data_IF_811694037898
#
_entry.id   IF_811694037898
#
_cell.length_a   1.000
_cell.length_b   1.000
_cell.length_c   1.000
_cell.angle_alpha   90.00
_cell.angle_beta   90.00
_cell.angle_gamma   90.00
#
_symmetry.space_group_name_H-M   'P 1'
#
loop_
_entity.id
_entity.type
_entity.pdbx_description
1 polymer ?
#
# COMPACT_ATOMS: atom_id res chain seq x y z
N UNK A 1 9.28 -12.03 29.74
CA UNK A 1 8.57 -13.20 29.95
C UNK A 1 7.46 -12.94 28.90
N UNK A 2 7.09 -14.14 28.03
CA UNK A 2 6.29 -13.85 27.41
C UNK A 2 4.75 -14.13 28.26
N UNK A 3 3.90 -13.65 27.29
CA UNK A 3 2.48 -13.61 27.39
C UNK A 3 1.71 -14.18 26.38
N UNK A 4 0.82 -15.15 26.88
CA UNK A 4 0.03 -15.76 25.30
C UNK A 4 -1.42 -16.14 26.26
N UNK A 5 -2.05 -15.26 25.34
CA UNK A 5 -3.69 -15.29 25.53
C UNK A 5 -4.57 -16.47 25.05
N UNK A 6 -5.01 -17.57 25.72
CA UNK A 6 -5.78 -18.73 24.63
C UNK A 6 -7.04 -18.05 24.38
N UNK A 7 -7.62 -18.46 23.31
CA UNK A 7 -8.82 -17.97 22.67
C UNK A 7 -10.55 -18.17 23.21
N UNK A 8 -11.04 -17.54 23.26
CA UNK A 8 -12.41 -17.58 24.53
C UNK A 8 -13.38 -18.09 23.50
N UNK A 9 -13.31 -19.27 22.75
CA UNK A 9 -15.08 -19.69 22.70
C UNK A 9 -14.77 -21.76 22.73
N UNK A 10 -14.93 -22.18 24.02
CA UNK A 10 -15.76 -23.57 24.28
C UNK A 10 -16.95 -23.36 25.01
N UNK A 11 -17.91 -23.63 24.80
CA UNK A 11 -19.55 -23.58 25.36
C UNK A 11 -19.40 -25.54 25.46
N UNK A 12 -19.34 -25.80 26.97
CA UNK A 12 -19.66 -27.09 27.32
C UNK A 12 -20.90 -27.61 28.01
N UNK A 13 -21.56 -28.33 27.00
CA UNK A 13 -23.16 -28.72 27.85
C UNK A 13 -22.68 -29.85 28.33
N UNK A 14 -23.55 -29.93 29.29
CA UNK A 14 -23.49 -31.25 30.26
C UNK A 14 -25.02 -31.64 30.03
N UNK A 15 -24.64 -32.96 29.57
CA UNK A 15 -26.29 -34.17 29.97
C UNK A 15 -26.65 -34.15 30.79
N UNK A 16 -28.10 -33.58 31.26
CA UNK A 16 -29.03 -34.13 32.13
C UNK A 16 -30.26 -35.22 31.68
N UNK A 17 -30.13 -36.11 31.73
CA UNK A 17 -31.56 -36.35 31.21
C UNK A 17 -32.94 -36.12 32.14
N UNK A 18 -33.37 -35.47 31.36
CA UNK A 18 -35.14 -35.61 31.00
C UNK A 18 -35.62 -35.33 30.18
N UNK A 19 -36.94 -36.27 29.43
CA UNK A 19 -37.82 -36.06 28.91
C UNK A 19 -38.41 -34.90 28.36
N UNK A 20 -39.26 -33.91 27.54
CA UNK A 20 -40.69 -34.04 26.72
C UNK A 20 -40.59 -32.56 26.56
N UNK A 21 -41.35 -32.43 25.43
CA UNK A 21 -41.70 -31.52 23.95
C UNK A 21 -40.77 -30.81 23.51
N UNK A 22 -41.44 -31.18 22.14
CA UNK A 22 -40.84 -30.39 20.88
C UNK A 22 -41.79 -29.28 20.72
N UNK A 23 -41.39 -27.76 20.78
CA UNK A 23 -41.89 -26.67 19.70
C UNK A 23 -41.60 -26.58 18.55
N UNK A 24 -42.38 -27.08 16.70
CA UNK A 24 -41.75 -26.47 16.38
C UNK A 24 -41.73 -25.22 15.87
N UNK A 25 -39.94 -25.20 15.02
CA UNK A 25 -39.71 -23.89 14.60
C UNK A 25 -39.78 -24.24 13.46
N UNK A 26 -40.52 -23.25 12.00
CA UNK A 26 -40.33 -23.65 11.03
C UNK A 26 -38.81 -22.81 10.33
N UNK A 27 -38.15 -23.87 9.32
CA UNK A 27 -37.24 -23.27 8.61
C UNK A 27 -37.39 -22.65 7.18
N UNK A 28 -36.86 -21.61 7.05
CA UNK A 28 -37.25 -21.24 5.27
C UNK A 28 -35.91 -22.30 4.73
N UNK A 29 -36.38 -22.39 3.45
CA UNK A 29 -35.95 -23.13 2.34
C UNK A 29 -34.29 -22.99 2.06
N UNK A 30 -33.87 -24.51 2.40
CA UNK A 30 -32.20 -24.81 2.53
C UNK A 30 -31.33 -24.67 1.78
N UNK A 31 -30.47 -23.50 1.35
CA UNK A 31 -29.19 -24.31 0.66
C UNK A 31 -28.27 -26.05 0.58
N UNK A 32 -27.98 -26.68 -0.52
CA UNK A 32 -27.99 -27.73 0.26
C UNK A 32 -26.56 -27.96 1.02
N UNK A 33 -27.05 -28.40 2.08
CA UNK A 33 -26.07 -29.12 3.31
C UNK A 33 -24.96 -30.21 2.84
N UNK A 34 -24.09 -29.91 2.40
CA UNK A 34 -23.25 -31.11 2.26
C UNK A 34 -22.62 -31.95 3.34
N UNK A 35 -23.55 -32.77 4.09
CA UNK A 35 -22.52 -33.48 5.24
C UNK A 35 -21.67 -34.76 5.27
N UNK A 36 -21.24 -34.91 5.44
CA UNK A 36 -19.77 -35.42 5.78
C UNK A 36 -19.34 -36.23 6.95
N UNK A 37 -20.17 -37.08 7.32
CA UNK A 37 -19.97 -37.95 8.92
C UNK A 37 -19.12 -39.16 8.53
N UNK A 38 -17.71 -38.56 9.44
CA UNK A 38 -16.82 -39.88 9.64
C UNK A 38 -17.08 -40.35 10.74
N UNK A 39 -17.04 -41.46 11.11
CA UNK A 39 -17.39 -41.99 12.64
C UNK A 39 -16.44 -42.45 13.45
N UNK A 40 -16.06 -41.81 14.65
CA UNK A 40 -15.31 -42.48 15.62
C UNK A 40 -16.02 -42.46 16.59
N UNK A 41 -16.02 -43.36 17.42
CA UNK A 41 -16.79 -43.39 18.63
C UNK A 41 -16.80 -42.47 19.51
N UNK A 42 -18.23 -42.35 20.24
CA UNK A 42 -18.47 -41.33 21.29
C UNK A 42 -18.59 -40.31 21.36
N UNK A 43 -18.80 -39.22 20.04
CA UNK A 43 -18.82 -37.60 20.12
C UNK A 43 -19.46 -37.43 18.67
N UNK A 44 -19.66 -36.68 18.79
CA UNK A 44 -20.68 -36.22 17.30
C UNK A 44 -20.07 -34.54 17.60
N UNK A 45 -19.28 -34.22 17.00
CA UNK A 45 -18.57 -32.57 16.76
C UNK A 45 -18.77 -32.25 15.28
N UNK A 46 -19.60 -31.42 15.09
CA UNK A 46 -20.42 -30.50 13.98
C UNK A 46 -19.67 -29.61 13.68
N UNK A 47 -18.85 -29.53 12.82
CA UNK A 47 -18.44 -28.17 12.50
C UNK A 47 -18.78 -27.46 11.38
N UNK A 48 -19.52 -25.86 12.28
CA UNK A 48 -20.32 -24.90 11.04
C UNK A 48 -19.01 -24.41 10.35
N UNK A 49 -18.60 -24.64 9.66
CA UNK A 49 -18.01 -23.75 9.17
C UNK A 49 -19.27 -23.04 7.85
N UNK A 50 -19.53 -21.71 8.13
CA UNK A 50 -20.03 -20.63 7.45
C UNK A 50 -18.93 -20.77 6.78
N UNK A 51 -19.09 -21.64 5.49
CA UNK A 51 -18.29 -20.92 3.98
C UNK A 51 -18.88 -19.39 3.88
N UNK A 52 -18.44 -18.55 4.51
CA UNK A 52 -18.61 -17.31 3.62
C UNK A 52 -17.65 -17.21 2.62
N UNK A 53 -18.49 -17.61 1.49
CA UNK A 53 -17.88 -17.22 0.06
C UNK A 53 -17.73 -16.12 0.14
N UNK A 54 -16.73 -15.66 0.34
CA UNK A 54 -16.21 -13.78 0.32
C UNK A 54 -16.60 -13.33 -0.66
N UNK A 55 -17.70 -12.69 -1.52
CA UNK A 55 -17.85 -12.14 -2.43
C UNK A 55 -16.95 -11.30 -2.94
N UNK A 56 -16.83 -11.23 -4.05
CA UNK A 56 -15.56 -10.21 -3.95
C UNK A 56 -16.17 -8.74 -4.00
N UNK A 57 -15.91 -8.13 -3.10
CA UNK A 57 -16.69 -6.84 -2.92
C UNK A 57 -16.27 -6.37 -4.14
N UNK A 58 -15.40 -6.06 -5.35
CA UNK A 58 -15.07 -4.93 -6.20
C UNK A 58 -16.01 -5.75 -7.27
N UNK A 59 -17.05 -6.88 -7.00
CA UNK A 59 -17.80 -7.35 -8.62
C UNK A 59 -19.33 -7.10 -7.57
N UNK A 60 -19.39 -7.13 -6.29
CA UNK A 60 -20.78 -6.66 -5.87
C UNK A 60 -21.17 -5.76 -5.91
N UNK A 61 -22.32 -5.36 -6.85
CA UNK A 61 -22.87 -3.78 -7.60
C UNK A 61 -23.93 -3.30 -5.87
N UNK A 62 -24.33 -4.00 -5.31
CA UNK A 62 -24.96 -4.02 -3.85
C UNK A 62 -24.00 -2.85 -2.74
N UNK A 63 -22.97 -3.12 -2.29
CA UNK A 63 -22.24 -2.80 -1.55
C UNK A 63 -22.42 -1.05 -1.99
N UNK A 64 -22.55 -0.49 -1.08
CA UNK A 64 -21.89 1.03 -1.16
C UNK A 64 -21.01 1.29 -1.55
N UNK A 65 -20.41 2.13 -2.78
CA UNK A 65 -19.42 2.54 -3.37
C UNK A 65 -17.95 2.49 -2.65
N UNK A 66 -18.10 3.23 -1.61
CA UNK A 66 -17.31 3.44 -0.16
C UNK A 66 -16.57 2.41 0.45
N UNK A 67 -17.19 1.52 -0.01
CA UNK A 67 -16.94 0.30 0.96
C UNK A 67 -16.58 -1.08 -0.53
N UNK A 68 -16.19 -0.42 -1.24
CA UNK A 68 -15.92 -1.75 -2.59
C UNK A 68 -14.43 -1.22 -2.77
N UNK A 69 -14.25 -0.53 -2.12
CA UNK A 69 -12.27 -0.32 -2.60
C UNK A 69 -11.80 -0.35 -1.06
N UNK A 70 -11.07 -0.52 -1.12
CA UNK A 70 -9.86 -0.82 0.45
C UNK A 70 -9.04 0.25 0.24
N UNK A 71 -9.10 0.83 0.99
CA UNK A 71 -7.92 2.18 1.25
C UNK A 71 -6.41 1.47 1.64
N UNK A 72 -5.81 2.34 0.39
CA UNK A 72 -3.93 2.03 0.52
C UNK A 72 -3.81 2.11 2.16
N UNK A 73 -2.97 0.92 2.48
CA UNK A 73 -2.26 0.97 3.69
C UNK A 73 -1.50 2.15 3.94
N UNK A 74 -0.93 2.37 5.06
CA UNK A 74 0.14 3.03 5.43
C UNK A 74 1.20 2.49 6.14
N UNK A 75 2.39 2.43 5.77
CA UNK A 75 3.38 1.79 5.62
C UNK A 75 4.66 3.22 6.29
N UNK A 76 4.24 4.44 5.91
CA UNK A 76 4.68 5.61 6.15
C UNK A 76 3.65 6.54 6.33
N UNK A 77 3.66 7.14 7.07
CA UNK A 77 3.07 8.66 7.18
C UNK A 77 3.87 9.86 6.63
N UNK A 78 3.24 10.92 6.66
CA UNK A 78 3.63 12.26 6.15
C UNK A 78 4.54 12.50 7.08
N UNK A 79 4.67 12.15 8.62
CA UNK A 79 5.51 12.60 9.75
C UNK A 79 6.55 11.98 9.40
N UNK A 80 6.44 10.82 9.38
CA UNK A 80 7.84 9.92 9.06
C UNK A 80 8.54 9.97 7.48
N UNK A 81 7.58 10.59 6.65
CA UNK A 81 8.60 11.26 5.27
C UNK A 81 9.31 12.20 5.69
N UNK A 82 8.84 13.51 6.52
CA UNK A 82 9.52 14.37 6.47
C UNK A 82 10.25 14.17 7.72
N UNK A 83 10.62 13.33 8.50
CA UNK A 83 11.72 13.08 9.39
C UNK A 83 12.55 12.48 8.33
N UNK A 84 12.41 11.57 7.27
CA UNK A 84 13.29 11.03 6.15
C UNK A 84 14.28 11.63 5.10
N UNK A 85 13.07 12.71 4.73
CA UNK A 85 13.21 13.54 3.52
C UNK A 85 13.66 15.02 4.45
N UNK A 86 14.76 15.62 3.38
CA UNK A 86 14.61 17.39 3.52
C UNK A 86 13.53 17.88 3.37
N UNK A 87 13.25 17.52 2.29
CA UNK A 87 11.84 18.12 1.51
C UNK A 87 10.91 19.04 2.60
N UNK A 88 10.67 20.20 1.79
CA UNK A 88 9.44 20.68 2.47
C UNK A 88 8.60 21.39 1.79
N UNK A 89 7.04 21.74 1.77
CA UNK A 89 6.91 23.02 1.33
C UNK A 89 7.23 24.30 0.25
N UNK A 90 6.88 24.34 -0.45
CA UNK A 90 5.98 23.46 -1.45
C UNK A 90 6.63 22.52 -2.49
N UNK A 91 7.63 21.98 -2.05
CA UNK A 91 8.58 20.66 -2.98
C UNK A 91 8.60 19.80 -2.07
N UNK A 92 7.90 18.59 -1.17
CA UNK A 92 7.75 17.94 -0.31
C UNK A 92 6.27 17.12 -1.48
N UNK A 93 6.65 15.94 -2.49
CA UNK A 93 5.75 15.81 -3.01
C UNK A 93 5.21 14.15 -2.55
N UNK A 94 5.87 13.70 -1.52
CA UNK A 94 5.57 12.29 -1.25
C UNK A 94 4.63 12.50 0.34
N UNK A 95 2.84 11.93 -0.04
CA UNK A 95 2.50 11.85 0.76
C UNK A 95 1.83 10.94 2.17
N UNK A 96 2.25 9.53 1.49
CA UNK A 96 1.88 8.66 1.35
C UNK A 96 3.32 7.78 1.02
N UNK A 97 3.65 6.44 2.19
CA UNK A 97 4.20 5.14 1.52
C UNK A 97 3.63 4.09 2.27
N UNK A 98 2.89 3.09 0.89
CA UNK A 98 2.23 1.78 1.25
C UNK A 98 3.06 0.70 0.76
N UNK A 99 4.38 0.99 0.37
CA UNK A 99 4.79 -0.59 0.42
C UNK A 99 6.09 0.12 0.44
N UNK A 100 7.06 -0.21 1.63
CA UNK A 100 8.79 -0.21 2.12
C UNK A 100 9.22 -1.24 2.83
N UNK A 101 10.38 -1.55 2.83
CA UNK A 101 11.16 -2.75 3.77
C UNK A 101 12.23 -1.85 3.88
N UNK A 102 12.94 -2.07 5.24
CA UNK A 102 14.22 -1.53 6.00
C UNK A 102 15.45 -2.40 5.37
N UNK A 103 15.89 -2.01 4.51
CA UNK A 103 17.44 -2.35 3.81
C UNK A 103 16.92 -2.70 2.42
N UNK A 104 15.17 -2.76 2.37
CA UNK A 104 15.23 -3.13 0.84
C UNK A 104 15.34 -1.84 -0.56
N UNK A 105 14.88 -2.48 -1.90
CA UNK A 105 15.60 -2.04 -2.97
C UNK A 105 14.32 -0.97 -3.48
N UNK A 106 13.10 -1.10 -2.85
CA UNK A 106 11.54 -0.72 -3.36
C UNK A 106 11.11 -0.66 -2.65
N UNK A 107 10.03 1.15 -2.51
CA UNK A 107 9.02 1.24 -2.57
C UNK A 107 7.54 2.02 -3.17
N UNK A 108 6.40 1.86 -2.77
CA UNK A 108 5.50 2.31 -3.42
C UNK A 108 4.95 3.43 -2.79
N UNK A 109 4.69 4.78 -3.10
CA UNK A 109 4.62 6.11 -2.45
C UNK A 109 3.32 6.25 -3.31
N UNK A 110 2.57 7.80 -2.64
CA UNK A 110 1.22 8.11 -3.08
C UNK A 110 1.32 9.81 -3.16
N UNK A 111 0.97 10.40 -4.15
CA UNK A 111 0.85 11.80 -4.07
C UNK A 111 -0.32 11.91 -4.41
N UNK A 112 -0.85 12.64 -3.75
CA UNK A 112 -2.46 13.04 -3.95
C UNK A 112 -2.37 14.54 -4.84
N UNK A 113 -3.19 14.73 -5.76
CA UNK A 113 -3.13 15.56 -6.70
C UNK A 113 -4.61 16.18 -6.07
N UNK A 114 -4.39 17.85 -5.71
CA UNK A 114 -5.41 18.62 -5.52
C UNK A 114 -5.41 20.13 -6.16
N UNK A 115 -6.41 20.58 -6.75
CA UNK A 115 -6.56 21.50 -7.63
C UNK A 115 -6.03 23.08 -6.72
N UNK A 116 -5.73 22.78 -5.58
CA UNK A 116 -5.08 24.03 -4.06
C UNK A 116 -3.70 23.15 -3.79
N UNK A 117 -3.46 22.98 -5.41
CA UNK A 117 -1.29 23.03 -5.31
C UNK A 117 -0.95 24.15 -6.20
N UNK A 118 -0.09 24.69 -5.33
CA UNK A 118 0.76 26.37 -5.51
C UNK A 118 0.92 25.91 -7.78
N UNK A 119 1.03 24.96 -8.21
CA UNK A 119 1.81 25.13 -9.88
C UNK A 119 0.46 24.90 -10.52
N UNK A 120 -0.66 24.78 -9.96
CA UNK A 120 -2.11 24.67 -10.97
C UNK A 120 -2.38 25.94 -11.34
N UNK A 121 -1.66 27.09 -10.79
CA UNK A 121 -2.15 28.64 -11.09
C UNK A 121 -1.50 28.77 -12.21
N UNK A 122 -0.73 28.78 -12.72
CA UNK A 122 0.85 28.73 -14.24
C UNK A 122 0.66 27.56 -14.70
N UNK A 123 0.25 26.59 -14.45
CA UNK A 123 -0.06 25.02 -15.36
C UNK A 123 -0.89 24.35 -15.81
N UNK A 124 -2.01 24.65 -16.43
CA UNK A 124 -1.73 26.15 -17.26
C UNK A 124 -3.72 26.71 -16.46
N UNK A 125 -3.33 27.90 -17.06
CA UNK A 125 -4.89 28.43 -16.45
C UNK A 125 -6.03 28.41 -17.22
N UNK A 126 -6.62 27.67 -16.84
CA UNK A 126 -7.78 27.11 -17.36
C UNK A 126 -8.03 25.44 -17.54
N UNK A 127 -7.10 24.93 -17.66
CA UNK A 127 -6.29 23.85 -18.22
C UNK A 127 -5.75 23.31 -16.71
N UNK A 128 -5.87 22.76 -15.45
CA UNK A 128 -4.56 22.50 -14.18
C UNK A 128 -4.57 21.25 -15.31
N UNK A 129 -3.15 20.50 -15.23
CA UNK A 129 -2.23 20.15 -15.34
C UNK A 129 -1.11 19.45 -14.49
N UNK A 130 -0.42 18.80 -14.11
CA UNK A 130 0.67 18.61 -13.29
C UNK A 130 1.58 18.75 -14.06
N UNK A 131 3.02 19.28 -13.88
CA UNK A 131 4.05 19.84 -14.56
C UNK A 131 4.91 18.13 -14.70
N UNK A 132 5.25 17.59 -15.91
CA UNK A 132 5.67 16.23 -16.02
C UNK A 132 7.07 15.77 -14.94
N UNK A 133 7.65 17.09 -14.68
CA UNK A 133 8.96 17.48 -14.37
C UNK A 133 8.81 16.78 -12.60
N UNK A 134 7.24 17.61 -12.07
CA UNK A 134 7.43 17.27 -10.47
C UNK A 134 6.90 15.48 -10.66
N UNK A 135 5.96 15.24 -10.94
CA UNK A 135 6.05 13.45 -11.29
C UNK A 135 7.27 12.81 -11.40
N UNK A 136 8.79 13.81 -12.15
CA UNK A 136 10.06 12.78 -12.10
C UNK A 136 10.01 13.14 -10.66
N UNK A 137 9.84 14.37 -9.93
CA UNK A 137 10.67 14.80 -8.96
C UNK A 137 9.82 13.97 -7.64
N UNK A 138 8.56 13.65 -7.33
CA UNK A 138 8.15 12.95 -6.79
C UNK A 138 8.65 11.46 -6.76
N UNK A 139 8.68 11.15 -8.05
CA UNK A 139 9.72 9.55 -7.62
C UNK A 139 10.84 9.71 -7.26
N UNK A 140 11.36 10.39 -7.96
CA UNK A 140 13.29 10.71 -7.42
C UNK A 140 12.56 10.91 -5.73
N UNK A 141 12.04 11.45 -5.12
CA UNK A 141 12.02 11.79 -3.93
C UNK A 141 11.70 10.50 -3.06
N UNK A 142 10.71 9.38 -3.49
CA UNK A 142 10.91 8.21 -3.53
C UNK A 142 11.59 7.41 -3.51
N UNK A 143 12.18 7.23 -4.58
CA UNK A 143 14.14 6.93 -4.73
C UNK A 143 14.69 6.90 -3.54
N UNK A 144 14.44 8.31 -3.63
CA UNK A 144 15.52 9.25 -1.51
C UNK A 144 15.05 8.32 -0.80
N UNK A 145 13.76 8.05 -0.42
CA UNK A 145 13.46 7.71 0.95
C UNK A 145 14.06 5.91 0.94
N UNK A 146 14.15 5.66 -0.37
CA UNK A 146 14.98 4.13 -0.32
C UNK A 146 16.35 4.39 -0.18
N UNK A 147 16.99 5.54 -0.66
CA UNK A 147 18.33 5.52 -0.69
C UNK A 147 19.23 5.85 0.16
N UNK A 148 18.20 6.71 1.29
CA UNK A 148 19.08 7.37 2.32
C UNK A 148 19.06 6.22 3.58
N UNK A 149 18.53 4.51 3.57
CA UNK A 149 18.74 3.95 4.22
C UNK A 149 20.12 3.04 4.41
N UNK A 150 20.43 3.71 6.02
CA UNK A 150 22.02 3.38 6.36
C UNK A 150 22.48 1.71 6.02
N UNK A 151 21.74 0.77 6.05
CA UNK A 151 21.87 -0.39 5.11
C UNK A 151 22.14 0.04 3.72
N UNK A 152 21.76 0.96 3.41
CA UNK A 152 22.16 1.09 1.67
C UNK A 152 23.31 1.63 0.75
N UNK A 153 23.19 2.81 1.81
CA UNK A 153 24.44 3.90 1.52
C UNK A 153 25.16 4.21 2.72
N UNK A 154 25.04 3.78 3.84
CA UNK A 154 25.77 4.50 4.77
C UNK A 154 25.07 5.67 5.82
N UNK A 155 25.34 6.16 6.57
CA UNK A 155 24.83 7.59 7.01
C UNK A 155 25.18 9.03 6.05
N UNK A 156 23.77 9.40 5.65
CA UNK A 156 23.79 10.22 4.76
C UNK A 156 22.13 10.93 5.12
N UNK A 157 22.30 12.36 4.81
CA UNK A 157 20.99 13.07 5.31
C UNK A 157 20.25 13.28 3.98
N UNK A 158 21.00 13.58 2.87
CA UNK A 158 20.62 14.16 1.81
C UNK A 158 20.95 13.03 0.32
N UNK A 159 20.38 13.38 -1.01
CA UNK A 159 20.47 12.69 -1.84
C UNK A 159 20.19 13.82 -2.61
N UNK A 160 21.32 13.47 -4.26
CA UNK A 160 20.75 14.56 -5.48
C UNK A 160 20.30 13.72 -6.44
N UNK A 161 19.26 14.11 -7.03
CA UNK A 161 18.89 13.94 -9.01
C UNK A 161 20.23 14.16 -9.65
N UNK A 162 21.24 13.41 -9.70
CA UNK A 162 21.78 13.28 -10.96
C UNK A 162 21.70 13.44 -12.13
N UNK A 163 20.42 11.99 -12.65
CA UNK A 163 20.42 12.38 -14.21
C UNK A 163 19.15 11.38 -14.60
N UNK A 164 18.55 11.86 -15.62
CA UNK A 164 17.00 10.73 -15.92
C UNK A 164 17.40 10.26 -17.03
N UNK A 165 16.62 9.04 -17.67
CA UNK A 165 17.07 8.43 -19.34
C UNK A 165 15.77 8.19 -19.50
N UNK A 166 15.29 7.57 -20.64
CA UNK A 166 14.44 6.88 -21.26
C UNK A 166 13.02 7.67 -20.49
N UNK A 167 12.83 8.76 -20.29
CA UNK A 167 11.73 9.39 -19.44
C UNK A 167 10.86 9.46 -20.75
N UNK A 168 9.06 8.61 -20.38
CA UNK A 168 7.66 9.02 -21.00
C UNK A 168 6.80 9.13 -20.52
N UNK A 169 6.19 10.31 -20.80
CA UNK A 169 4.70 10.75 -20.22
C UNK A 169 3.69 10.27 -21.02
N UNK A 170 3.09 9.31 -21.12
CA UNK A 170 1.98 8.46 -21.49
C UNK A 170 0.59 9.74 -21.60
N UNK A 171 0.43 9.63 -20.16
CA UNK A 171 -0.77 10.65 -19.94
C UNK A 171 -0.96 11.33 -19.19
N UNK A 172 -1.51 12.87 -19.19
CA UNK A 172 -1.37 13.95 -18.31
C UNK A 172 -2.15 13.69 -16.61
N UNK A 173 -1.55 13.92 -15.77
CA UNK A 173 -2.08 13.69 -14.42
C UNK A 173 -2.39 14.97 -13.99
N UNK A 174 -3.85 14.83 -13.49
CA UNK A 174 -4.60 16.35 -13.36
C UNK A 174 -5.46 16.33 -11.95
N UNK A 175 -5.92 17.22 -11.65
CA UNK A 175 -6.65 17.69 -9.94
C UNK A 175 -7.57 16.36 -9.91
N UNK A 176 -7.63 16.24 -8.87
CA UNK A 176 -8.03 14.91 -8.29
C UNK A 176 -7.68 13.32 -8.18
N UNK A 177 -6.48 13.11 -9.49
CA UNK A 177 -6.32 11.93 -9.26
C UNK A 177 -4.86 11.37 -8.09
N UNK A 178 -5.37 10.03 -7.97
CA UNK A 178 -4.08 9.53 -6.95
C UNK A 178 -3.11 9.16 -7.96
N UNK A 179 -1.57 9.66 -7.62
CA UNK A 179 -0.99 8.90 -8.28
C UNK A 179 -0.03 7.98 -7.47
N UNK A 180 0.04 6.68 -8.07
CA UNK A 180 0.85 5.62 -7.28
C UNK A 180 1.69 5.58 -8.12
N UNK A 181 3.08 6.04 -7.35
CA UNK A 181 4.34 5.63 -7.42
C UNK A 181 4.84 4.54 -7.37
N UNK A 182 5.66 3.99 -7.92
CA UNK A 182 6.80 2.42 -7.11
C UNK A 182 8.20 3.12 -7.93
N UNK A 183 9.27 2.58 -7.21
CA UNK A 183 10.47 3.06 -7.30
C UNK A 183 11.11 1.50 -6.75
N UNK A 184 12.25 1.29 -7.64
CA UNK A 184 13.13 0.34 -7.45
C UNK A 184 14.97 0.88 -7.98
N UNK A 185 15.51 0.29 -6.56
CA UNK A 185 17.11 0.20 -7.18
C UNK A 185 17.30 -0.64 -7.76
N UNK A 186 18.01 -0.41 -9.14
CA UNK A 186 18.01 -1.77 -9.57
C UNK A 186 19.51 -1.71 -9.63
N UNK A 187 20.76 -1.22 -9.31
CA UNK A 187 21.97 -0.95 -8.97
C UNK A 187 22.79 -0.10 -7.88
N UNK A 188 22.84 -0.34 -7.22
CA UNK A 188 23.88 0.47 -5.97
C UNK A 188 25.28 0.30 -6.25
N UNK A 189 25.68 1.32 -6.27
CA UNK A 189 27.48 1.05 -6.51
C UNK A 189 27.64 2.00 -4.95
N UNK A 190 27.92 1.12 -4.07
CA UNK A 190 28.21 1.80 -2.57
C UNK A 190 29.00 2.45 -1.92
N UNK A 191 30.47 2.23 -2.20
CA UNK A 191 31.23 2.72 -2.58
C UNK A 191 31.38 4.69 -3.21
N UNK A 192 30.40 4.85 -4.22
CA UNK A 192 30.33 5.98 -4.61
C UNK A 192 28.68 6.45 -4.44
N UNK A 193 28.38 5.96 -3.61
CA UNK A 193 26.94 6.60 -3.54
C UNK A 193 26.20 6.80 -3.91
N UNK A 194 26.32 5.60 -5.47
CA UNK A 194 25.08 5.91 -6.74
C UNK A 194 24.28 4.71 -6.62
N UNK A 195 22.63 5.29 -7.00
CA UNK A 195 21.86 3.91 -7.52
C UNK A 195 21.61 4.91 -8.73
N UNK A 196 21.13 3.13 -9.22
CA UNK A 196 20.21 3.34 -10.44
C UNK A 196 18.94 2.91 -10.11
N UNK A 197 18.07 3.68 -10.69
CA UNK A 197 16.74 3.13 -10.21
C UNK A 197 16.21 3.30 -11.30
N UNK A 198 14.82 2.13 -11.41
CA UNK A 198 13.29 2.94 -12.41
C UNK A 198 12.54 3.33 -11.45
N UNK A 199 11.73 3.84 -12.23
CA UNK A 199 10.61 4.21 -11.37
C UNK A 199 9.78 4.51 -12.63
N UNK A 200 8.16 3.96 -11.86
CA UNK A 200 7.08 4.00 -12.21
C UNK A 200 6.18 4.72 -11.92
N UNK A 201 4.95 5.76 -12.90
CA UNK A 201 4.00 6.54 -12.38
C UNK A 201 2.14 5.78 -12.32
N UNK A 202 1.25 5.72 -11.87
CA UNK A 202 0.00 4.85 -12.60
C UNK A 202 -1.47 5.93 -11.83
N UNK A 203 -2.10 6.13 -12.52
CA UNK A 203 -3.55 6.87 -12.04
C UNK A 203 -4.89 5.91 -12.29
N UNK A 204 -5.59 5.13 -11.49
CA UNK A 204 -6.49 3.86 -11.62
C UNK A 204 -6.10 3.13 -12.36
N UNK A 205 -4.54 2.69 -12.65
CA UNK A 205 -4.18 1.48 -12.80
C UNK A 205 -3.43 1.35 -14.10
N UNK A 206 -3.31 2.71 -15.02
CA UNK A 206 -2.57 3.23 -16.34
C UNK A 206 -1.54 3.90 -15.73
N UNK A 207 -0.76 3.37 -16.05
CA UNK A 207 0.90 3.95 -16.43
C UNK A 207 0.72 5.44 -17.15
N UNK A 208 1.31 6.16 -16.15
CA UNK A 208 1.10 7.57 -16.54
C UNK A 208 2.81 8.54 -17.15
N UNK A 209 2.93 8.30 -16.17
CA UNK A 209 4.73 8.18 -16.70
C UNK A 209 5.99 6.85 -16.21
N UNK A 210 7.15 7.21 -17.19
CA UNK A 210 8.21 6.41 -16.41
C UNK A 210 9.49 6.64 -16.79
N UNK A 211 10.94 6.26 -15.75
CA UNK A 211 11.84 6.83 -16.31
C UNK A 211 12.94 5.97 -15.60
N UNK A 212 14.19 5.62 -15.92
CA UNK A 212 15.26 5.44 -15.19
C UNK A 212 15.73 6.57 -14.65
N UNK A 213 16.35 5.99 -13.44
CA UNK A 213 17.10 7.46 -12.70
C UNK A 213 18.67 7.39 -12.27
N UNK A 214 19.21 8.59 -11.93
CA UNK A 214 20.68 8.15 -11.41
C UNK A 214 20.80 9.02 -10.07
N UNK A 215 20.58 8.38 -9.20
CA UNK A 215 20.65 9.14 -7.80
C UNK A 215 22.24 9.34 -6.68
N UNK A 216 22.38 10.00 -6.24
CA UNK A 216 23.58 9.86 -5.42
C UNK A 216 23.40 10.08 -4.12
N UNK A 217 23.84 9.66 -3.34
CA UNK A 217 23.96 10.08 -1.78
C UNK A 217 24.86 10.69 -1.66
N UNK A 218 24.84 11.88 -1.06
CA UNK A 218 25.20 12.88 -0.48
C UNK A 218 26.26 12.08 1.12
N UNK A 219 27.01 11.77 0.74
CA UNK A 219 27.80 11.04 2.12
C UNK A 219 28.63 12.24 3.03
N UNK A 220 28.22 12.69 3.61
CA UNK A 220 29.45 13.35 4.54
C UNK A 220 30.40 12.84 4.68
N UNK A 221 31.54 13.86 4.00
CA UNK A 221 32.97 13.68 3.60
C UNK A 221 33.85 13.47 4.93
N UNK A 222 33.93 11.69 5.64
CA UNK A 222 35.13 11.15 5.71
C UNK A 222 34.65 10.99 7.66
N UNK A 223 34.52 9.95 7.63
CA UNK A 223 34.86 9.09 9.08
C UNK A 223 35.41 8.06 8.25
#
# INVERSE_FOLDING_TARGET
MAMSFANPYSLVVHNSTTTSHLSRISLPKSLPIHLTAKRKSGAFTAYCSAADAAKDPIKDKDTPIELRYEAFPTVMDIHEIRESLPHRFPFLLVDRVVEYTRGGFSAVGIKNITINENFFNGHFPGKPIVPGVLVIEAMAQLGGLILLQPELAGPCERFFLVGTDKVRFRKPVVAGDTLVMRMTIVKMQKRLGIAKCEGRAYVGGELVCEADYLLYADKAAGY
#
